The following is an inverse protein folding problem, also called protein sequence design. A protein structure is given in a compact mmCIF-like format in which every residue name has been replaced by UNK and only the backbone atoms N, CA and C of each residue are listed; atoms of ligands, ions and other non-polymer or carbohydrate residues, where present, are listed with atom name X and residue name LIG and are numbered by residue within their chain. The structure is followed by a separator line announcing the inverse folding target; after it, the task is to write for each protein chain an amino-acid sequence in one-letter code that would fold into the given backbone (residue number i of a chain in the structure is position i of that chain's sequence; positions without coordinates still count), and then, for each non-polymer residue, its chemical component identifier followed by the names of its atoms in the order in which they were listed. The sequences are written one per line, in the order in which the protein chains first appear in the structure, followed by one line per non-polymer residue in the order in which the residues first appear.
data_IF_241887549831
#
_entry.id   IF_241887549831
#
_cell.length_a   1.000
_cell.length_b   1.000
_cell.length_c   1.000
_cell.angle_alpha   90.00
_cell.angle_beta   90.00
_cell.angle_gamma   90.00
#
_symmetry.space_group_name_H-M   'P 1'
#
loop_
_entity.id
_entity.type
_entity.pdbx_description
1 polymer ?
#
# COMPACT_ATOMS: atom_id res chain seq x y z
N UNK A 1 -46.22 10.56 34.79
CA UNK A 1 -46.50 10.56 33.57
C UNK A 1 -45.35 11.44 33.11
N UNK A 2 -44.68 11.01 31.68
CA UNK A 2 -44.33 11.76 30.90
C UNK A 2 -42.77 11.98 30.83
N UNK A 3 -41.64 11.46 30.52
CA UNK A 3 -40.47 11.28 29.53
C UNK A 3 -41.51 11.87 27.97
N UNK A 4 -40.58 12.44 27.06
CA UNK A 4 -39.47 12.66 26.55
C UNK A 4 -38.71 13.52 25.44
N UNK A 5 -37.25 13.80 25.36
CA UNK A 5 -37.12 14.33 23.94
C UNK A 5 -36.60 15.57 23.91
N UNK A 6 -35.75 16.10 23.84
CA UNK A 6 -34.88 15.76 22.65
C UNK A 6 -33.53 16.60 22.84
N UNK A 7 -32.55 15.93 22.31
CA UNK A 7 -31.23 15.45 22.05
C UNK A 7 -29.84 16.92 22.22
N UNK A 8 -28.92 16.47 22.65
CA UNK A 8 -28.02 16.66 22.72
C UNK A 8 -26.68 16.24 23.10
N UNK A 9 -26.01 15.44 22.20
CA UNK A 9 -25.09 15.46 21.02
C UNK A 9 -24.02 16.23 21.23
N UNK A 10 -22.89 15.30 21.25
CA UNK A 10 -21.38 15.30 21.22
C UNK A 10 -20.78 15.52 23.14
N UNK A 11 -20.16 14.53 23.17
CA UNK A 11 -18.56 14.72 23.77
C UNK A 11 -18.09 13.67 23.13
N UNK A 12 -16.76 13.60 22.21
CA UNK A 12 -16.51 12.75 21.59
C UNK A 12 -15.47 11.73 21.94
N UNK A 13 -15.52 10.53 22.31
CA UNK A 13 -14.57 9.44 21.67
C UNK A 13 -13.29 9.29 22.94
N UNK A 14 -12.75 9.36 24.15
CA UNK A 14 -12.04 7.73 23.95
C UNK A 14 -11.05 7.40 22.98
N UNK A 15 -10.02 6.87 23.13
CA UNK A 15 -9.15 6.38 24.28
C UNK A 15 -7.78 7.02 23.75
N UNK A 16 -6.76 7.17 25.02
CA UNK A 16 -5.64 6.44 25.10
C UNK A 16 -4.87 6.53 24.02
N UNK A 17 -4.05 7.65 23.87
CA UNK A 17 -2.50 7.44 23.62
C UNK A 17 -1.95 5.78 24.22
N UNK A 18 -1.81 5.33 23.34
CA UNK A 18 -0.75 3.85 23.68
C UNK A 18 0.14 3.88 22.57
N UNK A 19 1.23 5.12 23.30
CA UNK A 19 2.18 5.23 22.79
C UNK A 19 3.15 4.29 23.66
N UNK A 20 3.08 3.01 23.34
CA UNK A 20 4.16 1.59 23.68
C UNK A 20 3.80 0.82 22.86
N UNK A 21 4.87 1.04 22.00
CA UNK A 21 5.16 -0.24 20.82
C UNK A 21 3.81 -1.36 20.45
N UNK A 22 3.24 -1.16 19.87
CA UNK A 22 2.65 -1.87 18.58
C UNK A 22 3.55 -1.88 17.56
N UNK A 23 3.99 -3.03 17.49
CA UNK A 23 4.75 -3.81 16.08
C UNK A 23 3.61 -2.87 14.95
N UNK A 24 4.94 -2.13 14.22
CA UNK A 24 4.47 -0.78 13.00
C UNK A 24 4.07 -1.81 12.09
N UNK A 25 3.33 -3.19 12.01
CA UNK A 25 2.73 -3.83 11.18
C UNK A 25 2.31 -2.74 10.20
N UNK A 26 2.60 -2.36 8.83
CA UNK A 26 2.32 -1.58 8.18
C UNK A 26 0.99 -2.26 7.78
N UNK A 27 -0.28 -1.30 8.25
CA UNK A 27 -1.83 -1.40 7.41
C UNK A 27 -1.76 -1.89 5.76
N UNK A 28 -1.49 -3.23 5.48
CA UNK A 28 -2.02 -3.69 4.39
C UNK A 28 -3.15 -4.04 3.65
N UNK A 29 -4.10 -3.69 4.91
CA UNK A 29 -5.51 -3.77 4.22
C UNK A 29 -6.07 -2.97 3.39
N UNK A 30 -5.64 -1.65 3.57
CA UNK A 30 -5.77 -0.18 2.87
C UNK A 30 -5.16 -0.89 1.13
N UNK A 31 -4.73 -1.58 1.16
CA UNK A 31 -3.71 -2.09 -0.29
C UNK A 31 -4.46 -3.09 -0.92
N UNK A 32 -5.65 -3.87 -0.26
CA UNK A 32 -6.19 -4.98 -0.74
C UNK A 32 -6.66 -4.57 -2.50
N UNK A 33 -7.69 -3.72 -2.25
CA UNK A 33 -8.41 -3.24 -3.83
C UNK A 33 -7.11 -2.73 -4.81
N UNK A 34 -6.18 -1.92 -4.46
CA UNK A 34 -5.52 -1.86 -5.51
C UNK A 34 -4.75 -3.05 -5.76
N UNK A 35 -4.21 -3.70 -5.03
CA UNK A 35 -3.30 -5.28 -4.93
C UNK A 35 -4.53 -6.40 -5.87
N UNK A 36 -5.56 -6.37 -5.94
CA UNK A 36 -6.26 -6.97 -6.51
C UNK A 36 -6.78 -6.56 -7.99
N UNK A 37 -6.64 -4.98 -8.62
CA UNK A 37 -6.89 -4.32 -9.65
C UNK A 37 -5.22 -4.90 -10.28
N UNK A 38 -4.30 -4.71 -9.73
CA UNK A 38 -2.74 -4.67 -10.36
C UNK A 38 -2.84 -6.57 -10.77
N UNK A 39 -3.47 -7.63 -9.63
CA UNK A 39 -3.33 -8.82 -10.21
C UNK A 39 -4.26 -9.25 -11.32
N UNK A 40 -5.28 -8.31 -11.23
CA UNK A 40 -6.27 -8.67 -11.96
C UNK A 40 -5.93 -8.12 -13.83
N UNK A 41 -4.85 -7.26 -13.97
CA UNK A 41 -4.69 -6.65 -14.73
C UNK A 41 -3.22 -5.83 -15.19
N UNK A 42 -2.26 -6.46 -14.51
CA UNK A 42 -0.59 -6.79 -14.81
C UNK A 42 -0.49 -7.90 -15.25
N UNK A 43 -0.31 -8.47 -17.08
CA UNK A 43 0.14 -9.49 -17.25
C UNK A 43 1.10 -10.62 -16.35
N UNK A 44 2.35 -9.43 -16.23
CA UNK A 44 3.30 -9.93 -15.54
C UNK A 44 3.07 -10.54 -13.88
N UNK A 45 2.52 -10.15 -13.33
CA UNK A 45 1.86 -10.09 -12.23
C UNK A 45 1.19 -11.43 -12.19
N UNK A 46 0.24 -11.56 -13.30
CA UNK A 46 -0.56 -12.73 -13.70
C UNK A 46 0.77 -14.15 -13.78
N UNK A 47 1.04 -13.89 -14.59
CA UNK A 47 2.25 -14.69 -15.22
C UNK A 47 3.18 -14.98 -13.88
N UNK A 48 3.25 -14.31 -12.89
CA UNK A 48 3.91 -14.62 -11.71
C UNK A 48 3.39 -15.56 -11.03
N UNK A 49 2.49 -14.77 -10.71
CA UNK A 49 1.02 -15.89 -9.75
C UNK A 49 0.16 -17.22 -10.22
N UNK A 50 0.83 -17.23 -11.56
CA UNK A 50 0.44 -18.45 -11.88
C UNK A 50 2.01 -19.39 -12.58
N UNK A 51 3.21 -18.76 -11.96
CA UNK A 51 4.59 -19.51 -12.17
C UNK A 51 4.62 -20.98 -11.39
N UNK A 52 4.52 -21.94 -12.15
CA UNK A 52 5.13 -23.52 -11.31
C UNK A 52 5.78 -23.86 -10.29
N UNK A 53 7.03 -22.40 -10.63
CA UNK A 53 8.27 -22.53 -10.21
C UNK A 53 8.17 -21.56 -8.68
N UNK A 54 7.04 -20.54 -8.68
CA UNK A 54 7.33 -19.86 -7.25
C UNK A 54 6.40 -21.18 -6.12
N UNK A 55 6.91 -20.77 -4.74
CA UNK A 55 6.72 -21.68 -4.05
C UNK A 55 4.96 -21.44 -3.24
N UNK A 56 4.37 -23.05 -3.07
CA UNK A 56 2.61 -22.27 -3.01
C UNK A 56 2.30 -21.93 -1.93
N UNK A 57 3.56 -21.31 -0.95
CA UNK A 57 3.12 -20.28 -0.27
C UNK A 57 3.13 -18.40 -0.29
N UNK A 58 3.74 -18.57 -1.71
CA UNK A 58 4.10 -17.31 -2.46
C UNK A 58 2.50 -16.39 -3.18
N UNK A 59 2.00 -15.66 -1.87
CA UNK A 59 1.18 -14.72 -2.39
C UNK A 59 1.25 -13.65 -2.91
N UNK A 60 1.89 -13.40 -4.50
CA UNK A 60 2.13 -12.41 -4.99
C UNK A 60 1.01 -10.92 -4.78
N UNK A 61 -0.01 -11.11 -4.17
CA UNK A 61 -0.58 -10.05 -3.62
C UNK A 61 -0.60 -9.82 -2.47
N UNK A 62 -0.11 -10.77 -1.64
CA UNK A 62 0.71 -10.19 -0.45
C UNK A 62 2.07 -9.66 -0.91
N UNK A 63 2.48 -9.77 -1.30
CA UNK A 63 4.17 -9.18 -2.14
C UNK A 63 3.44 -7.74 -2.67
N UNK A 64 2.42 -7.81 -3.56
CA UNK A 64 2.41 -5.87 -3.93
C UNK A 64 1.53 -5.45 -2.39
N UNK A 65 0.75 -5.31 -1.63
CA UNK A 65 0.74 -5.26 -0.41
C UNK A 65 2.15 -4.65 0.33
N UNK A 66 3.02 -5.56 0.51
CA UNK A 66 3.86 -5.20 1.52
C UNK A 66 5.17 -4.59 0.53
N UNK A 67 5.41 -3.88 -1.01
CA UNK A 67 5.86 -3.28 -1.37
C UNK A 67 5.04 -1.73 -1.49
N UNK A 68 3.45 -1.91 -1.14
CA UNK A 68 3.14 -0.52 -1.22
C UNK A 68 3.58 0.09 -0.08
N UNK A 69 3.16 -0.82 0.88
CA UNK A 69 3.30 -0.71 2.70
C UNK A 69 4.84 0.16 2.25
N UNK A 70 6.18 -0.51 2.22
CA UNK A 70 6.82 -0.23 2.41
C UNK A 70 7.52 1.12 1.54
N UNK A 71 7.05 1.55 0.25
CA UNK A 71 7.15 2.87 -0.12
C UNK A 71 6.30 3.79 0.68
N UNK A 72 5.08 3.74 1.33
CA UNK A 72 4.27 4.56 2.15
C UNK A 72 5.36 4.67 3.79
N UNK A 73 5.88 3.45 4.31
CA UNK A 73 6.83 4.00 5.60
C UNK A 73 8.20 4.97 4.76
N UNK A 74 9.18 4.37 3.64
CA UNK A 74 10.35 5.14 3.44
C UNK A 74 10.35 6.00 2.04
N UNK A 75 9.00 6.54 1.86
CA UNK A 75 9.06 7.48 0.30
C UNK A 75 7.03 7.63 0.62
N UNK A 76 6.46 7.99 2.00
CA UNK A 76 5.66 8.82 2.17
C UNK A 76 4.87 9.91 1.50
N UNK A 77 5.38 10.44 0.61
CA UNK A 77 5.30 11.59 -0.22
C UNK A 77 5.25 11.13 -1.84
N UNK A 78 5.37 9.61 -1.85
CA UNK A 78 5.53 8.87 -3.46
C UNK A 78 4.45 8.29 -3.66
N UNK A 79 4.08 7.81 -2.68
CA UNK A 79 2.86 6.33 -2.37
C UNK A 79 1.27 7.08 -2.67
N UNK A 80 0.89 8.65 -2.83
CA UNK A 80 -0.35 8.85 -3.47
C UNK A 80 -0.02 8.62 -4.98
N UNK A 81 0.90 9.17 -5.64
CA UNK A 81 1.37 8.84 -7.22
C UNK A 81 1.19 7.69 -7.57
N UNK A 82 1.93 6.74 -6.73
CA UNK A 82 1.80 5.25 -7.20
C UNK A 82 0.31 4.93 -6.81
N UNK A 83 -0.58 5.20 -5.90
CA UNK A 83 -2.04 4.52 -5.77
C UNK A 83 -2.61 5.57 -7.09
N UNK A 84 -2.76 6.66 -7.16
CA UNK A 84 -2.95 7.61 -8.33
C UNK A 84 -3.10 6.71 -9.87
N UNK A 85 -1.77 6.32 -10.05
CA UNK A 85 -1.02 5.61 -11.13
C UNK A 85 -1.78 4.54 -11.35
N UNK A 86 -1.89 3.80 -10.33
CA UNK A 86 -2.63 2.16 -10.34
C UNK A 86 -4.01 2.25 -10.86
N UNK A 87 -5.02 3.40 -10.30
CA UNK A 87 -6.57 3.68 -10.32
C UNK A 87 -6.61 4.19 -11.45
N UNK A 88 -6.16 5.14 -12.22
CA UNK A 88 -6.30 5.90 -13.15
C UNK A 88 -5.67 5.09 -14.64
N UNK A 89 -4.58 4.33 -14.58
CA UNK A 89 -4.23 3.52 -15.73
C UNK A 89 -5.55 2.49 -15.85
N UNK A 90 -5.62 2.45 -17.34
CA UNK A 90 -6.66 1.71 -17.31
C UNK A 90 -6.00 -0.05 -17.54
N UNK A 91 -7.04 -0.85 -17.43
CA UNK A 91 -6.09 -2.39 -17.39
C UNK A 91 -5.84 -3.26 -18.18
N UNK A 92 -5.66 -2.90 -19.42
CA UNK A 92 -5.05 -3.03 -20.50
C UNK A 92 -3.30 -2.48 -20.54
N UNK A 93 -2.98 -1.30 -20.03
CA UNK A 93 -2.00 -0.42 -19.96
C UNK A 93 -1.02 -0.95 -18.56
N UNK A 94 -1.70 -1.72 -17.55
CA UNK A 94 -1.54 -1.54 -15.90
C UNK A 94 -0.86 -2.30 -16.07
N UNK A 95 0.83 -1.34 -15.92
CA UNK A 95 2.17 -2.21 -15.29
C UNK A 95 2.55 -1.78 -13.91
N UNK A 96 2.21 -2.56 -12.77
CA UNK A 96 3.09 -1.84 -11.36
C UNK A 96 3.96 -1.66 -11.42
N UNK A 97 5.24 -2.43 -11.79
CA UNK A 97 6.57 -1.72 -11.95
C UNK A 97 6.90 -0.93 -12.57
N UNK A 98 6.19 -0.24 -13.55
CA UNK A 98 5.80 1.29 -14.02
C UNK A 98 5.09 1.93 -13.04
N UNK A 99 4.38 1.79 -12.53
CA UNK A 99 3.74 2.68 -11.22
C UNK A 99 4.67 2.68 -10.29
N UNK A 100 5.59 1.86 -9.82
CA UNK A 100 6.67 2.00 -8.39
C UNK A 100 7.63 2.98 -9.07
N UNK A 101 7.95 2.96 -10.11
CA UNK A 101 9.39 3.26 -10.81
C UNK A 101 9.93 4.64 -10.02
N UNK A 102 8.92 5.62 -10.05
CA UNK A 102 9.28 6.83 -9.44
C UNK A 102 9.22 6.67 -7.90
N UNK A 103 8.16 6.11 -7.25
CA UNK A 103 8.75 5.53 -5.92
C UNK A 103 10.17 4.94 -5.24
N UNK A 104 10.90 4.15 -5.85
CA UNK A 104 11.45 3.61 -6.51
C UNK A 104 12.75 4.12 -6.32
N UNK A 105 12.82 5.18 -7.29
CA UNK A 105 13.65 6.39 -7.55
C UNK A 105 14.22 7.19 -6.38
N UNK A 106 13.04 7.40 -6.45
CA UNK A 106 13.04 8.12 -4.41
C UNK A 106 13.62 7.40 -3.76
N UNK A 107 13.23 6.21 -3.17
CA UNK A 107 13.93 5.27 -2.41
C UNK A 107 15.46 5.14 -2.64
N UNK A 108 15.63 4.90 -3.89
CA UNK A 108 17.24 4.74 -3.86
C UNK A 108 17.89 6.10 -3.44
N UNK A 109 17.04 7.18 -4.16
CA UNK A 109 17.90 8.41 -3.64
C UNK A 109 18.60 8.61 -1.94
N UNK A 110 16.91 8.44 -0.97
CA UNK A 110 17.87 8.08 0.28
C UNK A 110 18.40 7.01 0.83
N UNK A 111 18.96 6.42 0.27
CA UNK A 111 20.51 5.62 0.46
C UNK A 111 21.31 5.95 1.05
N UNK A 112 22.29 6.46 1.94
CA UNK A 112 23.44 7.19 2.03
C UNK A 112 24.07 6.15 1.59
N UNK A 113 25.20 6.57 0.73
CA UNK A 113 26.29 5.79 0.59
C UNK A 113 26.24 5.16 -1.45
N UNK A 114 24.89 5.84 -1.46
CA UNK A 114 24.55 4.82 -2.95
C UNK A 114 25.05 6.10 -4.38
N UNK A 115 25.10 7.40 -3.83
CA UNK A 115 26.37 8.24 -4.38
C UNK A 115 27.80 8.19 -4.06
N UNK A 116 28.47 7.29 -4.57
CA UNK A 116 29.47 7.45 -4.14
C UNK A 116 30.52 6.09 -5.04
N UNK A 117 30.00 5.73 -6.76
CA UNK A 117 30.45 5.54 -7.15
C UNK A 117 30.62 5.84 -8.54
N UNK A 118 31.50 6.67 -9.00
CA UNK A 118 31.88 7.38 -10.49
C UNK A 118 33.10 6.46 -10.70
#
# INVERSE_FOLDING_TARGET
MNTPKVLAGLVILAALATAQCGDDKPDTAQYDAICQKVLKCDKSMQDLQNNPALPANADVGEQCKKSLAEIEKKAPNSIQGVKDCINNTACEDLKFATCLAPAQAELMKNIPGAQGIQ
#
